data_IF_114776443902
#
_entry.id   IF_114776443902
#
_cell.length_a   1.000
_cell.length_b   1.000
_cell.length_c   1.000
_cell.angle_alpha   90.00
_cell.angle_beta   90.00
_cell.angle_gamma   90.00
#
_symmetry.space_group_name_H-M   'P 1'
#
loop_
_entity.id
_entity.type
_entity.pdbx_description
1 polymer ?
#
# COMPACT_ATOMS: atom_id res chain seq x y z
N UNK A 1 -47.92 -2.09 7.66
CA UNK A 1 -47.40 -2.92 6.47
C UNK A 1 -46.78 -2.62 5.61
N UNK A 2 -45.29 -2.68 5.49
CA UNK A 2 -44.49 -1.70 4.26
C UNK A 2 -44.69 -2.81 3.11
N UNK A 3 -44.93 -1.96 2.28
CA UNK A 3 -45.71 -2.75 0.57
C UNK A 3 -44.12 -3.13 0.46
N UNK A 4 -43.94 -3.94 -0.36
CA UNK A 4 -43.24 -5.11 -0.93
C UNK A 4 -42.17 -3.99 -2.08
N UNK A 5 -43.06 -2.58 -2.88
CA UNK A 5 -42.27 -2.19 -3.85
C UNK A 5 -41.80 -0.99 -2.86
N UNK A 6 -41.58 -0.68 -1.39
CA UNK A 6 -40.83 -0.32 -0.43
C UNK A 6 -39.55 -0.70 -0.33
N UNK A 7 -39.54 -1.85 -0.02
CA UNK A 7 -39.01 -3.15 0.45
C UNK A 7 -37.59 -2.98 -1.10
N UNK A 8 -38.11 -2.82 -2.26
CA UNK A 8 -37.05 -3.46 -2.49
C UNK A 8 -36.33 -1.89 -3.49
N UNK A 9 -37.13 -0.74 -3.14
CA UNK A 9 -35.99 0.69 -3.45
C UNK A 9 -35.65 0.45 -2.32
N UNK A 10 -35.43 0.44 -1.23
CA UNK A 10 -34.54 0.57 -0.13
C UNK A 10 -32.97 -0.84 -0.16
N UNK A 11 -34.00 -2.08 -0.61
CA UNK A 11 -32.65 -3.01 -1.03
C UNK A 11 -31.51 -2.69 -2.45
N UNK A 12 -32.54 -1.36 -3.24
CA UNK A 12 -31.86 -0.95 -4.40
C UNK A 12 -30.78 0.15 -3.95
N UNK A 13 -31.04 0.91 -2.83
CA UNK A 13 -30.38 2.12 -2.35
C UNK A 13 -29.14 1.76 -1.73
N UNK A 14 -29.20 0.43 -1.03
CA UNK A 14 -28.22 -0.24 -0.43
C UNK A 14 -27.07 -0.79 -1.35
N UNK A 15 -27.22 -0.62 -2.19
CA UNK A 15 -26.16 -1.85 -3.59
C UNK A 15 -25.17 -0.18 -4.17
N UNK A 16 -25.85 0.92 -3.58
CA UNK A 16 -24.99 2.02 -4.67
C UNK A 16 -24.03 3.19 -3.69
N UNK A 17 -24.04 2.05 -2.47
CA UNK A 17 -22.99 2.48 -1.46
C UNK A 17 -21.58 2.20 -1.57
N UNK A 18 -21.15 1.33 -2.91
CA UNK A 18 -20.08 0.65 -2.99
C UNK A 18 -19.02 2.43 -2.99
N UNK A 19 -18.70 2.89 -2.51
CA UNK A 19 -17.34 3.76 -1.70
C UNK A 19 -16.52 3.60 -2.82
N UNK A 20 -15.86 4.46 -3.74
CA UNK A 20 -14.56 4.49 -4.13
C UNK A 20 -13.02 4.30 -2.88
N UNK A 21 -12.76 3.00 -2.70
CA UNK A 21 -11.95 2.56 -1.86
C UNK A 21 -10.48 3.39 -2.25
N UNK A 22 -10.11 3.91 -1.63
CA UNK A 22 -8.50 4.61 -1.76
C UNK A 22 -7.51 3.10 -2.17
N UNK A 23 -6.40 3.37 -2.61
CA UNK A 23 -5.79 1.59 -3.12
C UNK A 23 -4.62 2.27 -3.26
N UNK A 24 -3.37 1.61 -2.32
CA UNK A 24 -2.01 1.82 -3.12
C UNK A 24 -1.45 0.50 -3.78
N UNK A 25 -0.38 1.20 -4.84
CA UNK A 25 0.36 -0.23 -5.47
C UNK A 25 1.81 0.27 -4.29
N UNK A 26 1.83 -0.98 -3.71
CA UNK A 26 3.21 -1.71 -3.37
C UNK A 26 3.83 -2.31 -4.07
N UNK A 27 5.32 -1.60 -4.71
CA UNK A 27 6.03 -2.98 -4.91
C UNK A 27 7.03 -3.74 -4.05
N UNK A 28 7.07 -5.51 -4.27
CA UNK A 28 7.48 -6.19 -2.99
C UNK A 28 8.12 -6.94 -3.29
N UNK A 29 9.24 -7.13 -2.96
CA UNK A 29 10.38 -8.31 -3.56
C UNK A 29 10.72 -8.73 -2.14
N UNK A 30 10.74 -10.45 -2.48
CA UNK A 30 10.87 -11.55 -1.36
C UNK A 30 12.36 -12.14 -2.01
N UNK A 31 13.05 -12.28 -0.52
CA UNK A 31 14.27 -13.35 -1.36
C UNK A 31 14.85 -14.07 -0.39
N UNK A 32 14.60 -15.73 -0.97
CA UNK A 32 15.17 -16.91 0.30
C UNK A 32 17.11 -17.01 -0.10
N UNK A 33 17.53 -17.51 0.72
CA UNK A 33 18.62 -17.56 0.63
C UNK A 33 18.66 -19.12 -0.26
N UNK A 34 19.11 -19.36 -1.47
CA UNK A 34 19.10 -19.97 -2.24
C UNK A 34 20.46 -21.04 -2.35
N UNK A 35 21.42 -21.26 -1.66
CA UNK A 35 22.50 -21.49 -1.02
C UNK A 35 22.32 -22.61 0.13
N UNK A 36 21.61 -21.87 1.13
CA UNK A 36 20.74 -23.18 2.30
C UNK A 36 19.36 -22.25 2.56
N UNK A 37 18.70 -22.71 1.63
CA UNK A 37 16.99 -22.49 2.16
C UNK A 37 16.50 -23.13 2.81
N UNK A 38 16.85 -22.66 4.07
CA UNK A 38 16.17 -22.86 5.09
C UNK A 38 14.92 -22.25 5.57
N UNK A 39 13.77 -23.17 5.26
CA UNK A 39 12.45 -22.82 5.61
C UNK A 39 11.98 -22.16 6.87
N UNK A 40 11.61 -21.20 6.86
CA UNK A 40 10.81 -20.30 8.57
C UNK A 40 10.02 -21.33 8.93
N UNK A 41 9.63 -22.43 9.70
CA UNK A 41 9.39 -23.00 10.66
C UNK A 41 7.76 -22.18 10.94
N UNK A 42 6.52 -22.74 10.68
CA UNK A 42 5.64 -22.08 10.91
C UNK A 42 5.36 -22.67 12.57
N UNK A 43 4.70 -21.69 13.65
CA UNK A 43 4.90 -21.74 14.83
C UNK A 43 6.11 -21.44 15.49
N UNK A 44 7.56 -21.53 15.05
CA UNK A 44 8.61 -21.25 15.05
C UNK A 44 8.13 -20.02 16.38
N UNK A 45 9.52 -19.54 16.89
CA UNK A 45 9.09 -18.42 18.50
C UNK A 45 10.66 -17.51 17.92
N UNK A 46 9.57 -16.69 17.49
CA UNK A 46 10.58 -15.23 16.97
C UNK A 46 10.50 -14.43 17.92
N UNK A 47 11.32 -13.21 17.83
CA UNK A 47 11.67 -11.57 18.18
C UNK A 47 12.08 -11.06 17.36
N UNK A 48 11.08 -9.46 17.76
CA UNK A 48 11.53 -8.55 16.70
C UNK A 48 12.69 -8.13 17.54
N UNK A 49 13.57 -7.07 16.78
CA UNK A 49 14.61 -6.56 17.15
C UNK A 49 13.92 -5.25 16.94
N UNK A 50 13.62 -4.50 18.09
CA UNK A 50 13.70 -2.65 18.10
C UNK A 50 14.92 -1.96 18.22
N UNK A 51 14.78 -0.89 17.20
CA UNK A 51 16.30 -0.25 17.14
C UNK A 51 16.32 0.81 18.34
N UNK A 52 17.04 0.62 19.08
CA UNK A 52 17.52 1.75 20.30
C UNK A 52 17.97 3.15 20.00
N UNK A 53 18.57 3.07 18.73
CA UNK A 53 19.39 4.25 18.07
C UNK A 53 18.46 5.04 17.26
N UNK A 54 17.58 4.08 17.07
CA UNK A 54 16.10 4.86 16.39
C UNK A 54 15.65 6.26 16.14
N UNK A 55 15.70 7.53 15.33
CA UNK A 55 15.53 9.05 15.51
C UNK A 55 14.32 9.15 16.02
N UNK A 56 13.07 8.32 16.14
CA UNK A 56 11.30 8.53 16.29
C UNK A 56 11.37 7.55 17.09
N UNK A 57 11.64 6.88 18.77
CA UNK A 57 11.34 5.73 19.15
C UNK A 57 9.95 5.15 19.12
N UNK A 58 9.30 6.24 19.43
CA UNK A 58 7.81 5.84 19.54
C UNK A 58 6.92 5.71 17.85
N UNK A 59 7.42 6.03 17.06
CA UNK A 59 7.21 5.48 15.59
C UNK A 59 7.99 4.04 15.84
N UNK A 60 9.40 3.69 16.20
CA UNK A 60 9.74 2.22 15.77
C UNK A 60 8.88 0.88 16.96
N UNK A 61 9.00 1.61 17.85
CA UNK A 61 7.88 0.92 18.83
C UNK A 61 6.51 0.60 18.11
N UNK A 62 6.46 1.28 17.21
CA UNK A 62 4.68 1.23 17.02
C UNK A 62 4.73 0.66 15.44
N UNK A 63 5.84 0.41 14.97
CA UNK A 63 6.51 -0.55 13.57
C UNK A 63 6.48 -1.69 14.39
N UNK A 64 7.67 -2.15 15.01
CA UNK A 64 7.48 -3.37 15.82
C UNK A 64 6.29 -3.77 16.44
N UNK A 65 5.59 -3.21 16.92
CA UNK A 65 3.96 -3.94 17.83
C UNK A 65 3.44 -3.98 16.35
N UNK A 66 3.34 -3.24 15.02
CA UNK A 66 2.87 -4.21 13.63
C UNK A 66 3.59 -5.19 13.31
N UNK A 67 4.73 -5.31 13.37
CA UNK A 67 5.00 -6.78 12.72
C UNK A 67 4.96 -7.97 13.62
N UNK A 68 4.77 -7.63 14.90
CA UNK A 68 4.16 -8.91 16.13
C UNK A 68 3.13 -8.83 15.74
N UNK A 69 2.15 -8.48 15.40
CA UNK A 69 1.02 -8.72 15.28
C UNK A 69 0.43 -9.53 14.08
N UNK A 70 1.24 -9.28 12.65
CA UNK A 70 1.58 -9.72 11.64
C UNK A 70 2.24 -11.15 11.65
N UNK A 71 2.81 -11.19 12.21
CA UNK A 71 3.98 -12.22 12.96
C UNK A 71 2.50 -13.40 13.57
N UNK A 72 2.33 -12.89 14.57
CA UNK A 72 1.04 -13.50 15.08
C UNK A 72 -0.53 -14.18 14.32
N UNK A 73 -0.33 -13.12 13.39
CA UNK A 73 -2.14 -13.75 12.16
C UNK A 73 -1.08 -14.75 11.36
N UNK A 74 0.68 -14.60 11.01
CA UNK A 74 0.72 -15.49 10.12
C UNK A 74 0.87 -17.05 11.23
N UNK A 75 0.66 -17.02 12.15
CA UNK A 75 0.81 -18.05 13.16
C UNK A 75 2.36 -18.31 13.80
N UNK A 76 3.46 -17.32 14.22
CA UNK A 76 4.25 -17.58 14.58
C UNK A 76 4.27 -16.84 16.04
N UNK A 77 4.83 -17.45 16.79
CA UNK A 77 5.30 -17.64 18.18
C UNK A 77 5.84 -16.59 18.38
N UNK A 78 5.62 -15.28 18.66
CA UNK A 78 6.41 -14.01 19.10
C UNK A 78 6.82 -13.68 20.83
N UNK A 79 7.85 -13.97 20.77
CA UNK A 79 8.29 -13.99 22.68
C UNK A 79 9.36 -13.11 22.88
N UNK A 80 9.77 -12.63 24.01
CA UNK A 80 10.69 -11.98 24.47
C UNK A 80 12.63 -12.66 24.47
N UNK A 81 13.30 -11.54 23.97
CA UNK A 81 14.71 -11.62 23.93
C UNK A 81 15.42 -12.64 24.65
N UNK A 82 14.55 -13.28 25.91
CA UNK A 82 15.55 -13.99 26.90
C UNK A 82 14.75 -15.60 26.36
N UNK A 83 14.13 -15.78 25.66
CA UNK A 83 13.23 -16.99 25.23
C UNK A 83 14.07 -17.77 24.31
N UNK A 84 14.90 -17.25 23.74
CA UNK A 84 15.94 -18.10 22.85
C UNK A 84 15.32 -18.26 22.06
N UNK A 85 14.65 -17.29 20.73
CA UNK A 85 13.98 -17.38 19.83
C UNK A 85 14.50 -18.06 18.61
N UNK A 86 14.20 -18.55 17.98
CA UNK A 86 14.15 -19.76 16.30
C UNK A 86 14.55 -18.71 15.38
N UNK A 87 14.23 -17.70 15.87
CA UNK A 87 14.34 -16.41 14.58
C UNK A 87 14.68 -15.18 14.93
N UNK A 88 15.22 -14.48 14.96
CA UNK A 88 15.63 -12.66 15.23
C UNK A 88 14.94 -11.59 13.67
N UNK A 89 13.91 -11.11 13.73
CA UNK A 89 13.09 -10.33 13.30
C UNK A 89 14.23 -8.83 13.09
N UNK A 90 15.17 -8.55 11.93
CA UNK A 90 15.36 -6.91 12.07
C UNK A 90 14.24 -6.42 10.65
N UNK A 91 14.42 -5.22 11.01
CA UNK A 91 13.72 -3.99 10.21
C UNK A 91 14.19 -3.11 10.13
N UNK A 92 14.22 -2.74 8.77
CA UNK A 92 13.99 -0.59 8.73
C UNK A 92 13.41 0.35 7.64
N UNK A 93 13.40 1.23 7.76
CA UNK A 93 12.03 1.86 6.89
C UNK A 93 12.65 3.64 6.95
N UNK A 94 12.44 3.93 5.97
CA UNK A 94 12.50 5.21 5.77
C UNK A 94 11.86 5.84 4.30
N UNK A 95 11.83 7.15 4.36
CA UNK A 95 11.95 8.21 3.10
C UNK A 95 12.75 8.48 2.75
N UNK A 96 12.98 7.83 0.98
CA UNK A 96 13.76 8.52 -0.42
C UNK A 96 14.28 9.81 -0.07
N UNK A 97 15.02 10.44 -0.93
CA UNK A 97 15.11 11.58 -2.05
C UNK A 97 13.45 12.07 -2.71
N UNK A 98 13.39 13.11 -2.06
CA UNK A 98 12.62 14.22 -3.11
C UNK A 98 12.55 14.05 -4.55
N UNK A 99 11.75 13.22 -5.98
CA UNK A 99 12.00 13.04 -6.98
C UNK A 99 10.96 14.27 -7.85
N UNK A 100 11.10 15.32 -8.76
CA UNK A 100 10.31 15.70 -9.27
C UNK A 100 9.88 14.98 -10.50
N UNK A 101 8.16 15.06 -11.13
CA UNK A 101 7.76 14.27 -11.85
C UNK A 101 6.91 14.37 -12.65
N UNK A 102 6.98 14.74 -14.05
CA UNK A 102 5.93 15.43 -14.79
C UNK A 102 5.12 14.59 -14.97
N UNK A 103 3.61 14.89 -14.73
CA UNK A 103 1.90 13.93 -14.97
C UNK A 103 1.11 14.86 -15.68
N UNK A 104 0.40 14.00 -16.39
CA UNK A 104 -0.71 14.97 -16.93
C UNK A 104 -2.54 14.55 -15.91
N UNK A 105 -2.91 15.53 -16.22
CA UNK A 105 -4.45 15.47 -15.28
C UNK A 105 -5.72 15.85 -16.52
N UNK A 106 -6.58 15.21 -16.99
CA UNK A 106 -7.18 15.63 -17.83
C UNK A 106 -8.60 16.65 -17.22
N UNK A 107 -8.44 17.55 -18.11
CA UNK A 107 -8.79 19.07 -17.93
C UNK A 107 -10.51 18.56 -18.61
N UNK A 108 -11.46 18.85 -18.51
CA UNK A 108 -12.76 18.75 -19.25
C UNK A 108 -13.25 20.56 -19.72
N UNK A 109 -13.20 20.64 -21.11
CA UNK A 109 -14.12 21.58 -21.37
C UNK A 109 -15.74 21.09 -21.50
N UNK A 110 -15.79 21.95 -20.93
CA UNK A 110 -17.77 21.31 -21.05
C UNK A 110 -18.26 22.22 -22.75
N UNK A 111 -19.26 21.00 -23.14
CA UNK A 111 -19.57 21.35 -24.43
C UNK A 111 -20.10 23.14 -24.54
N UNK A 112 -20.36 23.94 -25.51
CA UNK A 112 -21.11 25.20 -25.79
C UNK A 112 -22.20 24.68 -27.25
N UNK A 113 -23.16 25.87 -26.24
CA UNK A 113 -24.57 25.61 -27.35
C UNK A 113 -23.86 27.02 -28.68
N UNK A 114 -23.91 26.45 -30.16
CA UNK A 114 -23.54 28.01 -30.81
C UNK A 114 -24.91 28.07 -31.59
N UNK A 115 -25.42 29.47 -31.60
CA UNK A 115 -26.96 29.86 -32.21
C UNK A 115 -25.80 29.78 -33.74
N UNK A 116 -26.32 29.42 -34.77
CA UNK A 116 -26.07 29.78 -36.34
C UNK A 116 -27.29 30.51 -37.01
N UNK A 117 -27.03 31.47 -37.20
CA UNK A 117 -27.62 32.10 -38.31
C UNK A 117 -27.67 32.35 -39.93
N UNK A 118 -28.78 31.67 -40.50
CA UNK A 118 -28.72 31.71 -42.11
C UNK A 118 -29.64 32.50 -42.66
N UNK A 119 -28.99 33.85 -43.33
CA UNK A 119 -29.50 35.02 -43.85
C UNK A 119 -29.84 34.19 -45.38
N UNK A 120 -31.28 33.89 -45.99
CA UNK A 120 -31.37 33.82 -47.42
C UNK A 120 -32.52 35.16 -47.92
N UNK A 121 -32.81 34.78 -49.15
CA UNK A 121 -33.62 35.64 -49.96
C UNK A 121 -35.46 35.58 -49.12
N UNK A 122 -35.50 34.28 -48.51
CA UNK A 122 -36.69 34.42 -47.94
C UNK A 122 -36.72 35.01 -46.63
N UNK A 123 -35.72 35.35 -45.89
CA UNK A 123 -35.76 35.61 -44.51
C UNK A 123 -34.64 35.11 -43.67
N UNK A 124 -34.32 35.14 -42.59
CA UNK A 124 -33.19 35.05 -41.58
C UNK A 124 -33.82 33.70 -40.73
N UNK A 125 -33.13 32.44 -40.91
CA UNK A 125 -33.67 31.22 -39.90
C UNK A 125 -32.32 31.13 -38.53
N UNK A 126 -32.53 30.74 -37.30
CA UNK A 126 -31.35 30.56 -36.19
C UNK A 126 -32.32 29.19 -36.15
N UNK A 127 -30.87 28.49 -36.11
CA UNK A 127 -30.74 26.72 -35.90
C UNK A 127 -29.41 27.13 -34.33
N UNK A 128 -29.82 26.06 -33.55
CA UNK A 128 -28.86 25.69 -32.40
C UNK A 128 -28.28 24.89 -32.67
N UNK A 129 -26.84 24.41 -32.79
CA UNK A 129 -25.97 23.56 -32.88
C UNK A 129 -25.56 23.14 -31.52
N UNK A 130 -25.36 21.94 -30.80
CA UNK A 130 -24.89 21.76 -29.72
C UNK A 130 -23.33 21.36 -30.00
N UNK A 131 -21.95 21.96 -29.69
CA UNK A 131 -20.81 21.61 -29.91
C UNK A 131 -20.31 20.61 -28.60
N UNK A 132 -19.91 19.53 -28.70
CA UNK A 132 -19.32 18.51 -27.66
C UNK A 132 -18.26 19.24 -27.02
N UNK A 133 -18.43 18.64 -25.47
CA UNK A 133 -17.33 18.88 -24.57
C UNK A 133 -16.05 18.00 -24.96
N UNK A 134 -15.13 18.65 -24.62
CA UNK A 134 -13.29 17.88 -25.41
C UNK A 134 -12.76 17.75 -24.04
N UNK A 135 -11.99 16.74 -23.70
CA UNK A 135 -10.68 16.48 -22.58
C UNK A 135 -9.67 17.02 -23.18
N UNK A 136 -9.00 17.97 -22.36
CA UNK A 136 -7.57 18.40 -23.09
C UNK A 136 -6.29 17.40 -22.45
N UNK A 137 -5.37 16.88 -22.06
CA UNK A 137 -4.64 16.25 -21.11
C UNK A 137 -3.25 17.48 -21.08
N UNK A 138 -3.27 18.65 -19.31
CA UNK A 138 -2.28 19.09 -19.03
C UNK A 138 -1.43 18.45 -18.18
N UNK A 139 -0.21 18.97 -18.76
CA UNK A 139 0.88 18.56 -17.82
C UNK A 139 1.06 19.38 -16.58
N UNK A 140 1.33 18.97 -15.57
CA UNK A 140 1.76 19.52 -14.43
C UNK A 140 2.69 18.61 -13.86
N UNK A 141 3.77 19.43 -12.64
CA UNK A 141 4.77 19.26 -12.17
C UNK A 141 4.30 18.61 -10.79
N UNK A 142 5.10 17.29 -10.71
CA UNK A 142 4.56 17.16 -9.03
C UNK A 142 5.95 16.56 -8.03
N UNK A 143 5.71 16.89 -7.02
CA UNK A 143 7.41 16.41 -5.87
C UNK A 143 6.78 14.88 -5.53
N UNK A 144 7.60 13.95 -5.88
CA UNK A 144 7.35 12.44 -5.42
C UNK A 144 8.18 12.16 -4.24
N UNK A 145 8.27 11.12 -3.28
CA UNK A 145 8.74 10.83 -2.33
C UNK A 145 8.56 8.98 -2.23
N UNK A 146 10.09 8.60 -2.81
CA UNK A 146 10.21 7.16 -2.33
C UNK A 146 9.88 6.63 -1.05
N UNK A 147 8.66 5.75 -0.28
CA UNK A 147 9.09 4.99 1.16
C UNK A 147 9.48 3.83 1.07
N UNK A 148 10.29 3.41 2.25
CA UNK A 148 10.33 2.09 2.04
C UNK A 148 10.56 1.10 2.84
N UNK A 149 10.12 -0.49 2.74
CA UNK A 149 10.25 -0.96 4.33
C UNK A 149 11.18 -1.96 3.92
N UNK A 150 12.19 -2.50 4.95
CA UNK A 150 12.47 -3.75 4.90
C UNK A 150 12.31 -5.12 6.14
N UNK A 151 12.71 -5.73 5.65
CA UNK A 151 12.43 -6.94 6.82
C UNK A 151 13.46 -7.93 6.69
N UNK A 152 14.10 -8.74 7.48
CA UNK A 152 15.21 -9.63 7.73
C UNK A 152 14.80 -10.40 8.68
N UNK A 153 14.57 -11.63 8.17
CA UNK A 153 14.82 -13.03 9.32
C UNK A 153 16.07 -13.44 9.14
N UNK A 154 16.64 -13.93 10.50
CA UNK A 154 18.17 -14.22 11.15
C UNK A 154 17.84 -15.22 11.63
N UNK A 155 18.98 -16.41 11.63
CA UNK A 155 18.75 -17.29 12.34
C UNK A 155 19.40 -17.41 13.66
N UNK A 156 18.92 -17.71 14.75
CA UNK A 156 18.49 -17.27 15.94
C UNK A 156 19.71 -17.91 16.36
N UNK A 157 20.07 -19.49 16.14
CA UNK A 157 21.73 -19.52 16.65
C UNK A 157 22.66 -18.93 16.67
N UNK A 158 22.68 -18.35 14.94
CA UNK A 158 23.98 -17.63 14.31
C UNK A 158 24.45 -16.58 14.71
N UNK A 159 22.55 -15.47 15.14
CA UNK A 159 22.94 -14.29 15.93
C UNK A 159 23.05 -14.21 17.20
N UNK A 160 22.73 -15.53 18.07
CA UNK A 160 23.61 -15.19 19.27
C UNK A 160 24.99 -15.96 19.45
N UNK A 161 25.39 -17.29 19.13
CA UNK A 161 26.77 -17.28 18.98
C UNK A 161 27.54 -16.22 18.86
N UNK A 162 28.18 -16.45 17.43
CA UNK A 162 28.76 -15.33 16.43
C UNK A 162 28.51 -13.84 16.50
N UNK A 163 27.68 -13.12 16.45
CA UNK A 163 26.93 -12.15 15.92
C UNK A 163 27.15 -11.98 14.36
N UNK A 164 27.09 -12.94 13.94
CA UNK A 164 26.72 -13.39 12.42
C UNK A 164 25.40 -13.26 12.00
N UNK A 165 24.48 -12.46 11.26
CA UNK A 165 23.56 -12.76 11.09
C UNK A 165 23.20 -13.26 9.42
N UNK A 166 22.97 -14.34 9.86
CA UNK A 166 22.73 -15.67 8.76
C UNK A 166 21.52 -15.56 8.06
N UNK A 167 21.60 -14.47 7.39
CA UNK A 167 20.10 -14.16 6.66
C UNK A 167 19.18 -15.62 6.12
N UNK A 168 17.83 -15.78 6.42
CA UNK A 168 17.16 -16.64 5.84
C UNK A 168 16.00 -16.33 4.82
N UNK A 169 16.12 -14.79 4.89
CA UNK A 169 14.90 -14.22 4.08
C UNK A 169 15.10 -12.72 4.28
N UNK A 170 14.50 -11.94 3.15
CA UNK A 170 14.85 -10.61 3.07
C UNK A 170 13.37 -10.32 2.22
N UNK A 171 12.62 -9.65 3.21
CA UNK A 171 11.53 -8.84 1.94
C UNK A 171 11.79 -7.07 2.16
N UNK A 172 11.40 -6.79 1.34
CA UNK A 172 11.53 -5.17 0.75
C UNK A 172 10.40 -4.85 0.53
N UNK A 173 9.52 -3.59 0.64
CA UNK A 173 8.85 -3.37 -0.36
C UNK A 173 8.74 -1.63 -0.19
N UNK A 174 8.32 -0.68 -1.19
CA UNK A 174 8.44 0.08 -1.55
C UNK A 174 7.33 0.81 -2.36
N UNK A 175 6.84 2.25 -2.15
CA UNK A 175 6.22 2.94 -2.95
C UNK A 175 6.49 4.44 -3.11
N UNK A 176 5.80 4.81 -4.33
CA UNK A 176 6.33 6.08 -4.49
C UNK A 176 4.70 6.58 -4.54
N UNK A 177 4.68 8.70 -3.88
CA UNK A 177 4.07 8.95 -4.19
C UNK A 177 3.69 10.60 -3.20
N UNK A 178 2.88 11.18 -3.44
CA UNK A 178 2.81 12.89 -3.56
C UNK A 178 3.07 12.60 -2.20
N UNK A 179 2.41 12.18 -0.94
CA UNK A 179 1.84 12.00 0.54
C UNK A 179 3.81 11.81 0.81
N UNK A 180 3.42 12.47 2.29
CA UNK A 180 4.78 12.64 2.94
C UNK A 180 4.69 12.21 4.91
N UNK A 181 3.62 11.70 4.35
CA UNK A 181 3.19 10.28 6.15
C UNK A 181 3.79 8.75 5.53
N UNK A 182 4.78 8.98 6.31
CA UNK A 182 5.49 7.73 6.41
C UNK A 182 5.01 6.81 7.12
N UNK A 183 4.18 7.51 8.66
CA UNK A 183 3.71 6.67 9.57
C UNK A 183 2.34 5.47 8.74
N UNK A 184 1.46 6.31 8.27
CA UNK A 184 0.33 6.05 7.34
C UNK A 184 0.75 4.51 6.24
N UNK A 185 1.84 5.34 5.78
CA UNK A 185 2.28 4.17 4.23
C UNK A 185 2.82 3.11 5.38
N UNK A 186 3.41 3.29 5.81
CA UNK A 186 4.17 1.78 6.60
C UNK A 186 2.60 0.88 6.80
N UNK A 187 1.76 1.39 7.37
CA UNK A 187 0.51 0.19 7.11
C UNK A 187 0.73 -0.78 6.00
N UNK A 188 0.62 -0.42 5.02
CA UNK A 188 0.65 -0.26 3.05
C UNK A 188 2.16 -1.24 3.16
N UNK A 189 2.87 -0.87 3.27
CA UNK A 189 4.03 -1.32 3.39
C UNK A 189 4.76 -2.69 4.16
N UNK A 190 3.94 -2.80 4.82
CA UNK A 190 4.27 -3.76 6.06
C UNK A 190 3.32 -5.21 5.65
N UNK A 191 1.78 -4.52 5.19
CA UNK A 191 1.15 -5.31 4.69
C UNK A 191 1.38 -5.83 3.30
N UNK A 192 2.41 -5.47 2.47
CA UNK A 192 2.71 -5.87 1.02
C UNK A 192 3.65 -7.02 1.67
N UNK A 193 4.72 -6.44 2.24
CA UNK A 193 5.88 -7.88 2.52
C UNK A 193 4.85 -8.75 3.23
N UNK A 194 3.79 -8.89 4.21
CA UNK A 194 3.51 -10.09 4.83
C UNK A 194 2.36 -10.92 3.84
N UNK A 195 2.15 -10.34 2.40
CA UNK A 195 1.42 -11.31 1.18
C UNK A 195 2.67 -12.41 1.32
N UNK A 196 4.03 -11.44 1.25
CA UNK A 196 5.11 -12.48 0.54
C UNK A 196 6.28 -13.18 1.67
N UNK A 197 5.70 -13.06 2.88
CA UNK A 197 6.49 -13.04 4.40
C UNK A 197 7.04 -14.61 4.30
N UNK A 198 8.11 -15.01 3.92
CA UNK A 198 9.23 -16.38 3.64
C UNK A 198 9.01 -17.02 1.96
N UNK A 199 8.36 -16.05 1.36
CA UNK A 199 8.90 -16.74 -0.51
C UNK A 199 9.55 -16.15 -0.64
N UNK A 200 10.16 -16.82 -1.76
CA UNK A 200 10.89 -16.00 -2.83
C UNK A 200 9.63 -15.53 -4.25
N UNK A 201 9.76 -14.39 -4.12
CA UNK A 201 8.83 -13.66 -5.67
C UNK A 201 9.85 -14.08 -6.92
N UNK A 202 11.08 -13.92 -6.51
CA UNK A 202 12.16 -13.79 -8.09
C UNK A 202 12.12 -12.89 -8.75
N UNK A 203 10.87 -11.83 -8.54
CA UNK A 203 11.51 -10.44 -8.95
C UNK A 203 10.30 -9.81 -8.04
N UNK A 204 10.54 -8.34 -8.70
CA UNK A 204 9.58 -7.39 -7.88
C UNK A 204 8.15 -7.89 -8.42
N UNK A 205 6.94 -7.66 -7.37
CA UNK A 205 5.64 -7.55 -7.86
C UNK A 205 4.65 -6.58 -7.20
N UNK A 206 3.86 -5.86 -7.86
CA UNK A 206 2.96 -5.03 -7.76
C UNK A 206 2.17 -5.38 -7.15
N UNK A 207 1.78 -5.00 -5.60
CA UNK A 207 0.59 -5.37 -4.90
C UNK A 207 -0.30 -4.00 -4.84
N UNK A 208 -1.74 -4.45 -5.17
CA UNK A 208 -2.54 -3.25 -4.68
C UNK A 208 -3.50 -3.74 -3.72
N UNK A 209 -3.10 -2.86 -2.48
CA UNK A 209 -3.35 -2.81 -1.36
C UNK A 209 -4.84 -1.92 -1.27
N UNK A 210 -6.08 -2.18 -0.84
CA UNK A 210 -6.75 -0.98 -0.42
C UNK A 210 -7.20 -0.71 0.66
N UNK A 211 -7.56 0.51 1.26
CA UNK A 211 -7.80 0.72 2.73
C UNK A 211 -8.84 0.16 3.53
N UNK A 212 -9.89 -0.69 2.70
CA UNK A 212 -10.54 -1.83 3.53
C UNK A 212 -10.24 -2.77 3.27
N UNK A 213 -8.73 -3.24 3.30
CA UNK A 213 -8.52 -4.48 3.26
C UNK A 213 -7.77 -5.44 4.51
N UNK A 214 -8.73 -6.26 5.44
CA UNK A 214 -8.39 -7.03 6.07
C UNK A 214 -7.31 -7.03 6.95
N UNK A 215 -6.49 -7.21 6.44
CA UNK A 215 -4.86 -7.10 7.04
C UNK A 215 -4.54 -6.09 7.24
N UNK A 216 -4.95 -5.38 6.17
CA UNK A 216 -4.04 -4.21 6.92
C UNK A 216 -5.37 -3.47 8.11
N UNK A 217 -6.83 -3.26 7.96
CA UNK A 217 -7.43 -3.00 9.47
C UNK A 217 -6.69 -3.47 10.62
N UNK A 218 -6.06 -4.76 10.57
CA UNK A 218 -5.58 -5.42 11.59
C UNK A 218 -4.16 -4.80 11.92
N UNK A 219 -3.65 -4.09 11.40
CA UNK A 219 -2.49 -3.25 11.67
C UNK A 219 -2.61 -1.79 11.97
N UNK A 220 -3.93 -1.36 11.82
CA UNK A 220 -4.08 -0.09 11.84
C UNK A 220 -4.54 0.10 13.33
N UNK A 221 -5.72 -0.79 13.73
CA UNK A 221 -6.31 -0.93 14.60
C UNK A 221 -5.66 -0.43 16.09
N UNK A 222 -4.65 -0.31 16.42
CA UNK A 222 -3.82 -0.15 17.47
C UNK A 222 -3.30 1.19 17.93
#
# INVERSE_FOLDING_TARGET
>A
MISTASKAVMLLMLIIIQGCSLSYIVRVDGFLDTVKPIKIEPGAAVYVVEDREAKNPLLDREVAGKIDNMLKLKGYRVVSEFDNPAYYILYGYGIGHEKTVTRTMPLYTPGQTATVTKTGPSGTSYSTIQLPGSTTYVPYTATVTDKWFSLKVVDGKDYRNEGKNTVIWIGEAATTGESSDLRDMLNYLITGIFYYFGENTGREVNVNIREDDPVLKNISTR
#
